data_IF_638675205809
#
_entry.id   IF_638675205809
#
_cell.length_a   1.000
_cell.length_b   1.000
_cell.length_c   1.000
_cell.angle_alpha   90.00
_cell.angle_beta   90.00
_cell.angle_gamma   90.00
#
_symmetry.space_group_name_H-M   'P 1'
#
loop_
_entity.id
_entity.type
_entity.pdbx_description
1 polymer ?
#
# COMPACT_ATOMS: atom_id res chain seq x y z
N UNK A 1 -29.54 6.60 45.84
CA UNK A 1 -28.40 7.49 45.18
C UNK A 1 -26.91 6.66 44.55
N UNK A 2 -27.25 5.30 44.19
CA UNK A 2 -25.89 4.61 43.84
C UNK A 2 -25.47 3.67 42.52
N UNK A 3 -26.69 3.99 41.93
CA UNK A 3 -26.98 3.33 40.46
C UNK A 3 -26.47 4.11 39.42
N UNK A 4 -26.49 5.83 39.20
CA UNK A 4 -26.07 6.81 38.47
C UNK A 4 -24.66 6.58 37.56
N UNK A 5 -24.03 6.78 39.15
CA UNK A 5 -22.30 6.59 38.68
C UNK A 5 -21.63 5.62 38.02
N UNK A 6 -21.90 4.38 37.74
CA UNK A 6 -21.40 3.35 37.71
C UNK A 6 -21.63 2.87 36.17
N UNK A 7 -22.52 3.42 35.57
CA UNK A 7 -22.63 3.98 34.10
C UNK A 7 -21.55 4.84 33.24
N UNK A 8 -21.06 5.54 34.32
CA UNK A 8 -20.28 7.02 33.17
C UNK A 8 -18.90 6.24 33.75
N UNK A 9 -19.04 5.35 34.64
CA UNK A 9 -17.15 4.88 34.56
C UNK A 9 -17.08 4.06 33.35
N UNK A 10 -17.72 2.96 33.20
CA UNK A 10 -17.77 2.21 32.08
C UNK A 10 -17.25 2.86 30.72
N UNK A 11 -18.26 3.86 30.27
CA UNK A 11 -17.96 4.56 29.22
C UNK A 11 -16.46 5.25 28.72
N UNK A 12 -16.19 5.83 30.30
CA UNK A 12 -14.78 6.79 30.15
C UNK A 12 -13.76 5.27 30.02
N UNK A 13 -13.92 4.00 30.61
CA UNK A 13 -12.99 2.91 30.19
C UNK A 13 -13.28 2.50 29.08
N UNK A 14 -14.72 2.29 28.45
CA UNK A 14 -14.39 1.72 26.81
C UNK A 14 -13.67 3.03 25.63
N UNK A 15 -13.67 4.35 26.37
CA UNK A 15 -12.78 5.16 25.40
C UNK A 15 -10.98 5.21 25.16
N UNK A 16 -10.30 4.40 26.41
CA UNK A 16 -9.43 4.51 26.66
C UNK A 16 -8.37 3.36 25.69
N UNK A 17 -9.48 2.10 25.18
CA UNK A 17 -9.35 1.32 24.93
C UNK A 17 -9.12 1.23 23.17
N UNK A 18 -9.67 2.08 22.74
CA UNK A 18 -9.23 2.81 21.23
C UNK A 18 -8.01 3.38 20.56
N UNK A 19 -7.58 3.62 21.35
CA UNK A 19 -5.92 4.20 20.58
C UNK A 19 -5.48 2.85 20.00
N UNK A 20 -6.23 2.21 19.10
CA UNK A 20 -5.18 1.33 18.05
C UNK A 20 -4.83 3.07 17.18
N UNK A 21 -3.60 2.48 17.04
CA UNK A 21 -2.41 3.71 16.67
C UNK A 21 -2.80 3.80 14.91
N UNK A 22 -3.73 4.75 14.53
CA UNK A 22 -3.52 4.69 12.93
C UNK A 22 -2.51 4.20 12.63
N UNK A 23 -2.79 2.94 11.81
CA UNK A 23 -1.12 2.34 10.76
C UNK A 23 -1.03 3.68 9.37
N UNK A 24 -0.15 3.54 9.70
CA UNK A 24 0.28 4.29 7.67
C UNK A 24 -0.21 3.24 6.77
N UNK A 25 -1.08 3.78 5.91
CA UNK A 25 -1.15 3.08 4.65
C UNK A 25 0.25 2.16 4.21
N UNK A 26 0.48 0.49 3.95
CA UNK A 26 1.32 0.20 3.71
C UNK A 26 1.05 -0.52 2.24
N UNK A 27 1.56 -0.56 1.28
CA UNK A 27 1.67 -1.67 0.48
C UNK A 27 2.47 -2.25 0.20
N UNK A 28 2.52 -3.76 0.38
CA UNK A 28 3.76 -4.74 0.32
C UNK A 28 3.94 -5.02 -1.24
N UNK A 29 4.87 -5.27 -1.27
CA UNK A 29 5.17 -5.63 -2.82
C UNK A 29 5.98 -6.93 -2.79
N UNK A 30 5.69 -7.86 -3.41
CA UNK A 30 6.04 -9.68 -3.36
C UNK A 30 6.77 -10.26 -4.62
N UNK A 31 7.67 -10.48 -4.35
CA UNK A 31 8.59 -10.96 -5.69
C UNK A 31 7.64 -12.28 -6.31
N UNK A 32 7.61 -12.16 -7.85
CA UNK A 32 6.56 -12.88 -8.35
C UNK A 32 7.19 -14.47 -8.68
N UNK A 33 8.67 -14.81 -8.23
CA UNK A 33 9.36 -16.01 -8.74
C UNK A 33 9.40 -16.40 -7.52
N UNK A 34 9.06 -16.49 -6.42
CA UNK A 34 9.20 -17.32 -5.14
C UNK A 34 10.33 -17.17 -4.24
N UNK A 35 11.01 -15.93 -4.94
CA UNK A 35 12.55 -16.03 -4.17
C UNK A 35 12.49 -15.71 -2.72
N UNK A 36 11.43 -15.16 -2.07
CA UNK A 36 11.73 -14.25 -0.94
C UNK A 36 11.94 -12.84 -0.72
N UNK A 37 12.02 -12.64 -1.94
CA UNK A 37 12.51 -11.14 -1.99
C UNK A 37 11.18 -10.36 -1.93
N UNK A 38 11.16 -9.30 -0.75
CA UNK A 38 10.06 -8.27 -0.62
C UNK A 38 10.40 -6.90 -0.37
N UNK A 39 9.09 -6.63 -0.54
CA UNK A 39 10.04 -4.50 -0.53
C UNK A 39 8.32 -4.49 0.38
N UNK A 40 7.95 -2.87 1.15
CA UNK A 40 6.90 -2.30 1.18
C UNK A 40 7.30 -0.80 0.96
N UNK A 41 5.88 -0.13 0.20
CA UNK A 41 5.94 1.65 0.18
C UNK A 41 5.35 1.88 0.80
N UNK A 42 5.46 2.64 1.87
CA UNK A 42 5.01 3.20 3.29
C UNK A 42 5.38 4.86 3.04
N UNK A 43 4.56 5.94 3.82
CA UNK A 43 4.76 7.40 4.03
C UNK A 43 4.47 7.78 2.56
N UNK A 44 3.75 7.64 1.87
CA UNK A 44 2.64 7.77 0.16
C UNK A 44 2.30 9.03 0.32
N UNK A 45 2.15 10.01 -0.35
CA UNK A 45 1.32 10.71 -0.27
C UNK A 45 0.96 11.55 -1.90
N UNK A 46 -0.18 12.05 -2.43
CA UNK A 46 -0.37 13.34 -3.62
C UNK A 46 -0.56 14.25 -3.14
N UNK A 47 0.51 15.38 -3.17
CA UNK A 47 -0.03 16.72 -3.09
C UNK A 47 0.12 17.24 -4.57
N UNK A 48 -0.87 18.09 -4.82
CA UNK A 48 -0.75 18.70 -6.35
C UNK A 48 -0.35 17.34 -7.15
N UNK A 49 0.60 17.93 -8.34
CA UNK A 49 0.82 16.46 -8.87
C UNK A 49 2.27 15.87 -8.11
N UNK A 50 2.83 16.41 -7.10
CA UNK A 50 3.54 15.12 -6.45
C UNK A 50 3.33 14.40 -5.74
N UNK A 51 3.86 13.05 -6.55
CA UNK A 51 3.53 11.58 -5.59
C UNK A 51 4.96 11.53 -4.66
N UNK A 52 5.40 12.08 -3.26
CA UNK A 52 5.62 11.30 -2.78
C UNK A 52 5.82 10.06 -1.99
N UNK A 53 6.76 9.27 -2.12
CA UNK A 53 6.73 7.56 -1.23
C UNK A 53 7.90 7.04 -0.30
N UNK A 54 7.79 6.52 0.33
CA UNK A 54 9.32 5.27 0.51
C UNK A 54 9.04 4.07 0.25
N UNK A 55 10.35 3.35 0.10
CA UNK A 55 10.21 2.54 -0.35
C UNK A 55 11.26 2.08 0.35
N UNK A 56 11.07 0.08 1.00
CA UNK A 56 12.01 0.03 1.89
C UNK A 56 12.58 -1.37 1.07
N UNK A 57 13.36 -1.78 0.82
CA UNK A 57 13.41 -3.65 0.55
C UNK A 57 13.84 -4.59 2.24
N UNK A 58 12.54 -5.36 2.44
CA UNK A 58 12.55 -6.25 3.22
C UNK A 58 12.96 -7.46 3.01
N UNK A 59 14.09 -7.62 1.88
CA UNK A 59 14.44 -8.97 1.91
C UNK A 59 15.18 -9.39 2.95
N UNK A 60 15.42 -9.59 3.93
CA UNK A 60 15.57 -9.84 5.28
C UNK A 60 16.05 -11.12 5.80
N UNK A 61 15.30 -12.03 4.97
CA UNK A 61 15.32 -13.51 5.37
C UNK A 61 16.88 -14.20 4.54
N UNK A 62 17.40 -14.88 5.62
CA UNK A 62 18.42 -16.16 5.26
C UNK A 62 17.92 -16.72 4.23
N UNK A 63 19.11 -16.36 2.93
CA UNK A 63 18.60 -16.99 1.07
C UNK A 63 17.44 -16.48 0.71
N UNK A 64 16.48 -15.16 0.89
CA UNK A 64 15.94 -14.12 0.10
C UNK A 64 16.62 -13.20 0.41
N UNK A 65 17.99 -12.92 -0.83
CA UNK A 65 18.65 -11.76 -0.88
C UNK A 65 18.30 -11.30 -1.91
N UNK A 66 18.36 -9.52 -2.00
CA UNK A 66 17.89 -8.99 -3.47
C UNK A 66 18.57 -7.18 -3.25
N UNK A 67 18.92 -6.31 -3.72
CA UNK A 67 18.83 -5.45 -4.02
C UNK A 67 18.00 -4.30 -4.80
N UNK A 68 17.41 -3.45 -4.00
CA UNK A 68 15.99 -3.05 -5.57
C UNK A 68 17.13 -2.12 -6.46
N UNK A 69 16.97 -2.28 -7.55
CA UNK A 69 17.90 -1.45 -8.57
C UNK A 69 17.05 -0.73 -9.90
N UNK A 70 15.47 -0.87 -9.28
CA UNK A 70 14.66 -0.59 -10.67
C UNK A 70 13.29 0.20 -9.89
N UNK A 71 12.59 0.78 -10.24
CA UNK A 71 10.62 0.92 -9.78
C UNK A 71 10.42 1.39 -10.71
N UNK A 72 9.43 0.39 -11.05
CA UNK A 72 8.01 0.89 -12.27
C UNK A 72 6.65 1.57 -11.51
N UNK A 73 6.21 2.22 -12.65
CA UNK A 73 5.05 2.65 -12.04
C UNK A 73 4.04 2.37 -13.66
N UNK A 74 2.92 1.62 -13.31
CA UNK A 74 2.10 1.06 -14.46
C UNK A 74 0.89 1.74 -14.36
N UNK A 75 0.51 3.15 -14.97
CA UNK A 75 -0.43 3.99 -14.36
C UNK A 75 -1.21 4.04 -15.23
N UNK A 76 -2.61 4.16 -15.39
CA UNK A 76 -3.78 3.94 -16.01
C UNK A 76 -3.90 5.34 -17.53
N UNK A 77 -3.59 4.56 -17.92
CA UNK A 77 -3.97 5.62 -19.45
C UNK A 77 -2.14 5.92 -20.13
N UNK A 78 -2.40 7.29 -20.98
CA UNK A 78 -1.26 7.82 -21.39
C UNK A 78 -0.91 8.77 -20.26
N UNK A 79 0.19 9.45 -19.72
CA UNK A 79 0.11 10.27 -18.58
C UNK A 79 1.19 11.19 -19.11
N UNK A 80 1.43 11.48 -20.33
CA UNK A 80 2.81 12.45 -20.68
C UNK A 80 3.75 12.18 -20.12
N UNK A 81 4.72 13.65 -19.37
CA UNK A 81 5.89 13.61 -18.91
C UNK A 81 6.03 13.88 -17.46
N UNK A 82 6.64 13.09 -16.78
CA UNK A 82 7.23 12.83 -15.25
C UNK A 82 8.49 13.06 -15.14
N UNK A 83 8.78 13.91 -14.19
CA UNK A 83 9.98 14.17 -13.44
C UNK A 83 10.54 13.60 -11.79
N UNK A 84 11.62 12.98 -11.57
CA UNK A 84 12.41 13.34 -10.44
C UNK A 84 12.61 14.73 -9.39
N UNK A 85 11.87 14.77 -8.86
CA UNK A 85 12.24 15.84 -8.23
C UNK A 85 12.75 15.85 -6.73
N UNK A 86 13.03 14.62 -6.54
CA UNK A 86 13.79 14.38 -5.02
C UNK A 86 14.01 13.42 -4.89
N UNK A 87 15.47 12.63 -4.46
CA UNK A 87 15.40 11.52 -3.70
C UNK A 87 16.61 10.99 -2.78
N UNK A 88 16.16 10.20 -1.88
CA UNK A 88 17.45 10.00 -0.59
C UNK A 88 18.18 9.33 -1.23
N UNK A 89 18.59 8.68 -2.38
CA UNK A 89 19.21 7.85 -3.31
C UNK A 89 18.99 8.67 -4.48
N UNK A 90 20.36 9.35 -4.63
CA UNK A 90 20.66 10.10 -5.70
C UNK A 90 20.96 8.83 -7.07
N UNK A 91 21.25 7.90 -7.32
CA UNK A 91 21.48 7.21 -8.42
C UNK A 91 20.28 6.71 -9.32
N UNK A 92 19.28 7.36 -8.60
CA UNK A 92 18.06 6.92 -9.56
C UNK A 92 17.50 8.43 -10.10
N UNK A 93 17.28 7.92 -11.60
CA UNK A 93 16.34 8.76 -12.60
C UNK A 93 15.49 8.65 -13.19
N UNK A 94 14.41 9.50 -13.27
CA UNK A 94 13.01 9.18 -13.99
C UNK A 94 13.41 8.97 -15.15
N UNK A 95 12.80 8.01 -15.60
CA UNK A 95 12.66 7.46 -17.55
C UNK A 95 11.29 7.03 -17.87
N UNK A 96 10.62 7.94 -19.13
CA UNK A 96 9.24 7.45 -19.36
C UNK A 96 9.44 6.15 -20.67
N UNK A 97 8.12 5.45 -20.45
CA UNK A 97 7.70 4.79 -21.81
C UNK A 97 8.69 3.65 -22.18
N UNK A 98 9.29 3.00 -20.74
CA UNK A 98 10.32 1.74 -20.53
C UNK A 98 9.93 0.51 -20.69
N UNK A 99 10.58 -0.10 -21.80
CA UNK A 99 9.76 -1.42 -22.09
C UNK A 99 10.54 -1.97 -21.00
N UNK A 100 9.64 -2.99 -20.35
CA UNK A 100 10.05 -4.17 -19.55
C UNK A 100 11.26 -5.66 -19.85
N UNK A 101 10.96 -5.48 -21.36
CA UNK A 101 11.80 -6.80 -21.58
C UNK A 101 13.11 -6.34 -22.09
N UNK A 102 14.08 -7.58 -22.64
CA UNK A 102 14.23 -9.08 -22.21
C UNK A 102 15.06 -9.84 -21.23
N UNK A 103 14.27 -11.16 -20.99
CA UNK A 103 15.41 -11.64 -19.88
C UNK A 103 14.23 -11.48 -18.69
N UNK A 104 13.18 -10.66 -18.58
CA UNK A 104 12.38 -10.96 -17.19
C UNK A 104 11.09 -11.62 -17.45
N UNK A 105 11.13 -12.33 -16.40
CA UNK A 105 10.12 -12.94 -16.94
C UNK A 105 8.42 -12.88 -16.46
N UNK A 106 8.07 -13.26 -17.69
CA UNK A 106 6.48 -12.68 -18.00
C UNK A 106 6.11 -11.39 -17.71
N UNK A 107 6.60 -10.34 -17.46
CA UNK A 107 6.11 -9.12 -18.11
C UNK A 107 5.69 -8.38 -19.47
N UNK A 108 4.72 -8.47 -19.83
CA UNK A 108 4.11 -7.94 -21.58
C UNK A 108 3.49 -6.46 -21.08
N UNK A 109 4.23 -5.42 -20.07
CA UNK A 109 4.13 -4.43 -19.92
C UNK A 109 5.11 -3.23 -20.12
N UNK A 110 4.57 -2.06 -20.93
CA UNK A 110 5.71 -0.74 -20.99
C UNK A 110 5.12 -0.06 -19.40
N UNK A 111 6.16 0.66 -18.39
CA UNK A 111 5.54 1.76 -17.52
C UNK A 111 5.74 2.69 -18.31
N UNK A 112 4.68 3.50 -17.59
CA UNK A 112 4.95 5.08 -18.04
C UNK A 112 5.64 5.83 -17.54
N UNK A 113 6.34 5.46 -16.26
CA UNK A 113 7.42 5.93 -15.63
C UNK A 113 8.22 4.75 -15.12
N UNK A 114 9.68 5.18 -15.00
CA UNK A 114 10.54 4.22 -14.33
C UNK A 114 11.47 5.02 -13.54
N UNK A 115 11.67 4.76 -12.31
CA UNK A 115 13.28 5.06 -11.38
C UNK A 115 14.05 4.37 -12.02
N UNK A 116 14.93 4.25 -12.87
CA UNK A 116 16.65 3.35 -13.17
C UNK A 116 17.61 3.96 -12.03
N UNK A 117 18.09 2.96 -11.24
CA UNK A 117 19.84 3.58 -10.62
C UNK A 117 21.09 2.94 -12.12
N UNK A 118 20.83 2.60 -12.93
CA UNK A 118 21.85 2.35 -14.09
C UNK A 118 21.67 3.03 -15.45
N UNK A 119 22.74 3.24 -16.46
CA UNK A 119 22.68 3.70 -17.02
C UNK A 119 22.12 3.33 -18.50
N UNK A 120 21.32 2.38 -18.37
CA UNK A 120 20.55 1.14 -19.17
C UNK A 120 18.92 2.26 -19.10
N UNK A 121 18.66 2.33 -20.40
CA UNK A 121 17.17 2.81 -20.52
C UNK A 121 15.97 1.62 -20.41
N UNK A 122 16.53 0.30 -19.57
CA UNK A 122 15.74 -0.86 -19.85
C UNK A 122 14.84 -0.99 -18.34
N UNK A 123 13.84 -1.61 -17.63
CA UNK A 123 13.83 -2.23 -16.82
C UNK A 123 14.81 -3.41 -16.06
N UNK A 124 15.72 -3.88 -17.42
CA UNK A 124 15.80 -5.27 -17.13
C UNK A 124 17.29 -5.46 -15.85
N UNK A 125 17.65 -4.47 -15.97
CA UNK A 125 19.22 -4.20 -15.46
C UNK A 125 19.03 -3.61 -14.02
N UNK A 126 20.15 -2.54 -14.02
CA UNK A 126 20.40 -1.46 -12.36
C UNK A 126 21.82 -2.38 -12.22
N UNK A 127 22.39 -1.31 -10.87
CA UNK A 127 23.56 -0.96 -10.58
C UNK A 127 23.81 -1.43 -9.09
N UNK A 128 23.51 -2.78 -8.82
CA UNK A 128 23.59 -3.04 -7.41
C UNK A 128 23.80 -2.31 -6.65
N UNK A 129 25.37 -1.75 -6.49
CA UNK A 129 26.19 -0.60 -5.49
C UNK A 129 25.23 0.20 -5.57
N UNK A 130 24.45 0.63 -6.33
CA UNK A 130 23.57 2.10 -5.97
C UNK A 130 22.64 1.80 -5.38
N UNK A 131 22.32 0.45 -5.45
CA UNK A 131 20.51 0.24 -5.66
C UNK A 131 20.23 0.60 -3.70
N UNK A 132 18.91 0.07 -3.35
CA UNK A 132 18.35 -0.12 -1.88
C UNK A 132 18.89 -1.19 -1.30
N UNK A 133 19.78 -1.74 -0.92
CA UNK A 133 20.03 -2.77 -0.50
C UNK A 133 18.96 -3.47 0.99
N UNK A 134 18.98 -4.70 1.07
CA UNK A 134 18.43 -5.66 2.27
C UNK A 134 18.35 -4.54 3.29
N UNK A 135 17.15 -4.38 4.16
CA UNK A 135 16.69 -3.95 5.07
C UNK A 135 17.34 -2.11 5.01
N UNK A 136 16.99 -1.47 3.77
CA UNK A 136 16.99 -0.18 3.98
C UNK A 136 16.39 0.58 3.25
N UNK A 137 16.01 1.62 3.30
CA UNK A 137 15.26 2.61 2.13
C UNK A 137 15.34 3.85 1.78
N UNK A 138 14.59 4.11 0.46
CA UNK A 138 14.85 5.36 0.14
C UNK A 138 12.95 5.97 -0.04
N UNK A 139 13.46 7.40 -0.20
CA UNK A 139 12.03 7.84 -0.07
C UNK A 139 12.30 8.58 -1.87
N UNK A 140 11.62 9.30 -2.07
CA UNK A 140 11.21 9.29 -3.72
C UNK A 140 10.41 10.68 -3.83
N UNK A 141 9.92 11.65 -4.47
CA UNK A 141 9.43 12.38 -5.21
C UNK A 141 9.31 12.53 -6.56
N UNK A 142 8.18 12.47 -7.16
CA UNK A 142 8.11 12.70 -8.65
C UNK A 142 6.89 13.42 -8.53
N UNK A 143 7.02 14.42 -9.92
CA UNK A 143 5.72 15.32 -10.35
C UNK A 143 5.64 14.96 -11.66
N UNK A 144 4.49 14.95 -12.32
CA UNK A 144 3.91 14.65 -13.52
C UNK A 144 2.48 14.28 -13.26
N UNK A 145 1.68 13.80 -14.43
CA UNK A 145 0.12 13.75 -14.26
C UNK A 145 -0.63 12.80 -13.47
N UNK A 146 -0.83 12.65 -12.19
CA UNK A 146 -1.47 12.04 -11.41
C UNK A 146 -3.24 12.49 -11.61
N UNK A 147 -3.50 12.68 -12.38
CA UNK A 147 -5.37 13.54 -12.73
C UNK A 147 -6.38 12.23 -12.55
N UNK A 148 -6.75 11.95 -11.70
CA UNK A 148 -8.07 10.96 -11.53
C UNK A 148 -7.48 9.73 -10.27
N UNK A 149 -5.87 9.97 -9.98
CA UNK A 149 -5.66 8.75 -9.48
C UNK A 149 -5.48 8.89 -7.87
N UNK A 150 -5.71 8.32 -6.88
CA UNK A 150 -5.52 8.45 -5.47
C UNK A 150 -4.01 8.04 -5.42
N UNK A 151 -3.53 8.44 -3.96
CA UNK A 151 -1.89 8.63 -3.34
C UNK A 151 -1.81 6.85 -3.33
N UNK A 152 -2.86 6.36 -2.81
CA UNK A 152 -3.22 4.98 -2.63
C UNK A 152 -2.98 3.98 -3.92
N UNK A 153 -4.10 4.28 -5.01
CA UNK A 153 -4.00 3.70 -6.57
C UNK A 153 -2.32 3.63 -7.36
N UNK A 154 -1.73 5.00 -6.99
CA UNK A 154 -0.19 5.38 -7.75
C UNK A 154 0.99 3.82 -6.59
N UNK A 155 0.43 4.25 -5.46
CA UNK A 155 1.62 2.89 -4.62
C UNK A 155 1.03 1.55 -4.90
N UNK A 156 0.10 1.01 -4.91
CA UNK A 156 -0.38 0.06 -5.61
C UNK A 156 0.19 -0.42 -6.96
N UNK A 157 0.39 0.82 -8.02
CA UNK A 157 1.00 0.50 -9.09
C UNK A 157 2.75 -0.02 -9.26
N UNK A 158 3.37 0.16 -8.57
CA UNK A 158 4.44 0.31 -7.90
C UNK A 158 4.96 -1.39 -8.17
N UNK A 159 5.82 -1.28 -9.09
CA UNK A 159 6.80 -2.64 -9.63
C UNK A 159 8.56 -2.07 -8.81
N UNK A 160 8.80 -3.72 -8.17
CA UNK A 160 10.45 -3.14 -7.34
C UNK A 160 11.15 -4.17 -8.73
N UNK A 161 12.65 -4.31 -8.74
CA UNK A 161 13.30 -4.75 -9.81
C UNK A 161 14.49 -4.75 -8.68
N UNK A 162 14.26 -6.78 -8.48
CA UNK A 162 15.43 -6.80 -7.55
C UNK A 162 16.77 -7.33 -8.77
N UNK A 163 17.80 -6.99 -8.35
CA UNK A 163 18.72 -7.90 -8.80
C UNK A 163 20.01 -8.36 -7.81
N UNK A 164 20.90 -9.43 -7.85
CA UNK A 164 21.76 -10.60 -7.26
C UNK A 164 20.77 -10.88 -6.01
N UNK A 165 19.82 -11.61 -6.67
CA UNK A 165 18.67 -12.20 -6.15
C UNK A 165 19.61 -13.61 -5.77
N UNK A 166 19.63 -13.61 -4.61
CA UNK A 166 20.00 -15.05 -4.08
C UNK A 166 21.72 -15.63 -4.37
N UNK A 167 22.45 -14.53 -4.71
CA UNK A 167 23.63 -14.89 -5.62
C UNK A 167 23.96 -14.65 -6.62
N UNK A 168 23.06 -14.40 -7.48
CA UNK A 168 22.99 -14.33 -9.22
C UNK A 168 22.12 -13.50 -10.11
N UNK A 169 20.42 -14.15 -9.56
CA UNK A 169 19.60 -14.31 -10.24
C UNK A 169 18.94 -12.67 -10.04
N UNK A 170 17.56 -12.49 -10.87
CA UNK A 170 16.82 -11.24 -10.57
C UNK A 170 15.19 -11.49 -10.28
N UNK A 171 14.59 -11.20 -9.55
CA UNK A 171 13.05 -10.96 -9.89
C UNK A 171 12.57 -9.61 -9.67
N UNK A 172 11.24 -9.80 -9.92
CA UNK A 172 10.45 -8.21 -9.66
C UNK A 172 9.40 -8.62 -8.59
N UNK A 173 9.18 -7.23 -7.95
CA UNK A 173 8.11 -7.21 -6.95
C UNK A 173 6.77 -6.46 -7.49
N UNK A 174 5.78 -7.09 -6.85
CA UNK A 174 4.23 -5.94 -7.27
C UNK A 174 3.45 -6.66 -6.00
N UNK A 175 2.23 -5.70 -6.02
CA UNK A 175 1.11 -5.95 -4.78
C UNK A 175 0.51 -6.75 -5.06
N UNK A 176 0.88 -7.86 -5.80
CA UNK A 176 -0.02 -8.89 -5.79
C UNK A 176 -1.77 -9.39 -6.62
N UNK A 177 -1.85 -7.97 -6.53
CA UNK A 177 -3.52 -7.56 -7.06
C UNK A 177 -5.01 -8.08 -6.30
N UNK A 178 -4.39 -8.85 -4.80
CA UNK A 178 -5.38 -8.52 -3.94
C UNK A 178 -5.60 -7.57 -3.26
N UNK A 179 -6.68 -7.10 -3.28
CA UNK A 179 -7.15 -5.62 -2.59
C UNK A 179 -7.88 -6.38 -1.64
N UNK A 180 -6.88 -6.22 0.06
CA UNK A 180 -7.04 -6.63 0.78
C UNK A 180 -7.84 -5.01 1.35
N UNK A 181 -9.33 -5.57 1.97
CA UNK A 181 -10.32 -4.83 2.44
C UNK A 181 -9.81 -3.73 3.79
N UNK A 182 -9.89 -2.73 2.93
CA UNK A 182 -9.17 -1.46 4.40
C UNK A 182 -9.87 -1.63 5.46
N UNK A 183 -9.06 -1.37 6.41
CA UNK A 183 -10.04 -1.75 8.23
C UNK A 183 -11.01 -1.04 8.33
N UNK A 184 -11.47 0.27 7.47
CA UNK A 184 -12.53 1.11 7.88
C UNK A 184 -13.56 0.38 7.23
N UNK A 185 -13.64 -0.27 6.21
CA UNK A 185 -14.93 -0.65 5.59
C UNK A 185 -15.43 -2.14 6.23
N UNK A 186 -14.06 -3.14 6.91
CA UNK A 186 -14.75 -3.84 8.15
C UNK A 186 -15.22 -3.05 9.51
N UNK A 187 -14.66 -2.03 10.22
CA UNK A 187 -15.63 -0.91 10.98
C UNK A 187 -17.01 -0.68 10.47
N UNK A 188 -17.05 -0.03 9.64
CA UNK A 188 -18.16 0.29 9.17
C UNK A 188 -19.19 -0.81 8.43
N UNK A 189 -18.70 -1.81 8.15
CA UNK A 189 -19.95 -3.10 8.37
C UNK A 189 -20.35 -3.08 9.94
N UNK A 190 -19.12 -3.54 10.20
CA UNK A 190 -19.63 -4.06 11.90
C UNK A 190 -20.41 -3.30 12.68
N UNK A 191 -20.28 -1.84 12.26
CA UNK A 191 -20.93 -0.98 13.72
C UNK A 191 -22.15 -0.73 12.72
N UNK A 192 -22.34 -0.45 11.22
CA UNK A 192 -23.63 -1.13 10.65
C UNK A 192 -24.47 -1.25 10.71
N UNK A 193 -23.72 -3.18 10.70
CA UNK A 193 -24.59 -4.14 11.35
C UNK A 193 -25.37 -4.23 12.65
N UNK A 194 -24.59 -3.84 13.78
CA UNK A 194 -24.69 -3.61 15.19
C UNK A 194 -25.52 -2.33 15.25
N UNK A 195 -26.04 -1.41 14.05
CA UNK A 195 -27.03 0.10 14.82
C UNK A 195 -28.05 -0.86 14.14
N UNK A 196 -28.50 -1.52 13.33
CA UNK A 196 -29.51 -2.70 12.42
C UNK A 196 -29.98 -3.47 13.17
N UNK A 197 -29.24 -4.28 14.04
CA UNK A 197 -29.32 -5.26 15.09
C UNK A 197 -30.65 -4.92 16.09
N UNK A 198 -29.63 -3.47 16.55
CA UNK A 198 -30.39 -2.63 17.76
C UNK A 198 -31.86 -1.89 17.51
N UNK A 199 -31.74 -1.41 16.03
CA UNK A 199 -32.90 -1.03 15.38
C UNK A 199 -34.09 -2.26 15.13
N UNK A 200 -33.80 -3.21 14.93
CA UNK A 200 -34.76 -4.36 14.96
C UNK A 200 -35.27 -5.06 16.53
N UNK A 201 -34.59 -5.14 17.44
CA UNK A 201 -34.86 -5.37 19.19
C UNK A 201 -35.49 -4.45 18.86
N UNK A 202 -35.50 -2.96 19.12
CA UNK A 202 -36.07 -1.75 19.74
C UNK A 202 -37.49 -1.77 19.06
N UNK A 203 -37.81 -2.44 18.10
CA UNK A 203 -39.32 -2.19 17.26
C UNK A 203 -40.08 -3.93 17.55
N UNK A 204 -39.19 -5.18 18.09
CA UNK A 204 -39.98 -6.32 18.64
C UNK A 204 -40.18 -5.67 20.04
N UNK A 205 -39.55 -5.07 21.15
CA UNK A 205 -40.11 -4.70 21.65
C UNK A 205 -41.41 -3.69 22.17
N UNK A 206 -41.78 -2.65 21.14
CA UNK A 206 -42.70 -1.91 21.36
C UNK A 206 -43.87 -2.73 20.23
N UNK A 207 -43.52 -3.67 19.49
CA UNK A 207 -44.73 -4.81 19.27
C UNK A 207 -45.12 -5.42 20.31
N UNK A 208 -44.34 -6.22 21.40
CA UNK A 208 -44.89 -6.57 22.46
C UNK A 208 -45.82 -6.29 23.31
N UNK A 209 -45.23 -5.14 23.68
CA UNK A 209 -46.13 -4.07 24.78
C UNK A 209 -47.26 -3.74 23.69
N UNK A 210 -47.86 -3.58 22.63
CA UNK A 210 -48.40 -2.92 22.23
C UNK A 210 -50.19 -4.18 22.22
N UNK A 211 -49.40 -5.43 22.26
CA UNK A 211 -50.71 -6.88 22.51
C UNK A 211 -51.13 -6.59 23.64
N UNK A 212 -50.67 -6.51 24.45
CA UNK A 212 -50.73 -6.39 26.00
C UNK A 212 -52.10 -5.32 26.81
N UNK A 213 -52.46 -4.44 25.69
CA UNK A 213 -53.57 -3.51 26.17
C UNK A 213 -54.74 -3.66 25.59
N UNK A 214 -55.32 -4.73 24.86
CA UNK A 214 -56.46 -5.16 24.53
C UNK A 214 -57.23 -5.76 25.20
N UNK A 215 -57.13 -6.32 26.59
CA UNK A 215 -58.50 -6.55 27.04
C UNK A 215 -58.76 -5.36 27.92
N UNK A 216 -59.84 -5.01 28.04
CA UNK A 216 -61.19 -4.72 28.30
C UNK A 216 -62.96 -4.62 27.87
#
# INVERSE_FOLDING_TARGET
MLRRSLFTGAAALMLLVLTTGARADTVTLTGINGTGVDATVTNFSLVGNTFTFTLTNTATEPGATGTITNIGFNLTGDRGSFTLTSSTNPNFRAVLDVNATSGAQNFTNSFDLALLNGNSNTFGGGKVANGIAPGTSATFSVTGDFTGLSAQQIAESIFARFQAVNGGGSDVANNGGTPVPEPATMFLLGTGLAGIAAKVRKRRKTAKDSDSDGTL
#
